data_IF_315935535624
#
_entry.id   IF_315935535624
#
_cell.length_a   1.000
_cell.length_b   1.000
_cell.length_c   1.000
_cell.angle_alpha   90.00
_cell.angle_beta   90.00
_cell.angle_gamma   90.00
#
_symmetry.space_group_name_H-M   'P 1'
#
loop_
_entity.id
_entity.type
_entity.pdbx_description
1 polymer ?
#
# COMPACT_ATOMS: atom_id res chain seq x y z
N UNK A 1 -21.07 -14.44 -10.21
CA UNK A 1 -21.86 -13.92 -10.90
C UNK A 1 -20.81 -13.24 -12.25
N UNK A 2 -21.41 -13.68 -12.96
CA UNK A 2 -20.71 -13.09 -14.59
C UNK A 2 -21.08 -11.43 -15.32
N UNK A 3 -20.05 -10.59 -15.54
CA UNK A 3 -20.29 -9.63 -15.51
C UNK A 3 -19.91 -9.41 -16.73
N UNK A 4 -20.70 -8.63 -17.48
CA UNK A 4 -20.17 -8.21 -19.10
C UNK A 4 -18.41 -7.22 -19.01
N UNK A 5 -18.65 -6.56 -17.96
CA UNK A 5 -17.39 -5.53 -17.73
C UNK A 5 -16.90 -5.83 -16.39
N UNK A 6 -16.56 -6.79 -16.62
CA UNK A 6 -15.81 -7.25 -15.10
C UNK A 6 -15.07 -6.17 -14.78
N UNK A 7 -14.19 -5.84 -15.33
CA UNK A 7 -12.95 -4.20 -14.82
C UNK A 7 -13.60 -3.23 -14.51
N UNK A 8 -14.58 -3.05 -14.82
CA UNK A 8 -15.80 -1.89 -14.95
C UNK A 8 -16.15 -2.14 -14.14
N UNK A 9 -17.08 -3.42 -13.39
CA UNK A 9 -18.23 -3.42 -12.04
C UNK A 9 -17.08 -3.50 -10.92
N UNK A 10 -15.70 -4.35 -10.67
CA UNK A 10 -14.84 -3.76 -10.41
C UNK A 10 -14.31 -2.75 -9.56
N UNK A 11 -14.08 -1.64 -10.98
CA UNK A 11 -13.61 -0.21 -10.57
C UNK A 11 -14.99 0.85 -9.67
N UNK A 12 -15.76 0.12 -10.37
CA UNK A 12 -17.34 0.89 -9.31
C UNK A 12 -17.25 0.53 -7.72
N UNK A 13 -17.24 -1.08 -7.43
CA UNK A 13 -17.31 -1.71 -6.51
C UNK A 13 -15.88 -0.85 -5.35
N UNK A 14 -14.85 -0.79 -5.65
CA UNK A 14 -13.84 -0.31 -5.22
C UNK A 14 -14.42 1.42 -4.99
N UNK A 15 -14.94 2.00 -5.67
CA UNK A 15 -15.18 3.03 -5.80
C UNK A 15 -16.14 3.01 -4.14
N UNK A 16 -17.29 2.42 -4.58
CA UNK A 16 -18.73 2.47 -3.59
C UNK A 16 -18.24 2.05 -2.20
N UNK A 17 -17.09 1.00 -2.05
CA UNK A 17 -17.01 0.50 -1.12
C UNK A 17 -15.83 1.64 0.04
N UNK A 18 -15.09 2.25 -1.06
CA UNK A 18 -14.86 3.11 -0.59
C UNK A 18 -14.86 4.62 -0.10
N UNK A 19 -16.26 5.48 -0.71
CA UNK A 19 -16.88 6.45 -0.52
C UNK A 19 -16.93 6.91 1.11
N UNK A 20 -17.07 6.10 1.90
CA UNK A 20 -17.12 6.64 3.31
C UNK A 20 -15.77 7.24 3.29
N UNK A 21 -14.87 6.62 3.17
CA UNK A 21 -12.72 7.16 3.95
C UNK A 21 -12.80 7.55 2.59
N UNK A 22 -13.26 8.00 1.19
CA UNK A 22 -12.64 8.34 0.26
C UNK A 22 -11.83 9.83 -0.09
N UNK A 23 -12.38 10.64 1.06
CA UNK A 23 -12.72 12.37 0.94
C UNK A 23 -12.30 12.82 2.98
N UNK A 24 -11.50 11.49 3.92
CA UNK A 24 -11.50 11.95 4.76
C UNK A 24 -10.08 13.18 5.21
N UNK A 25 -9.44 13.22 3.94
CA UNK A 25 -8.48 14.53 3.77
C UNK A 25 -9.26 15.93 3.88
N UNK A 26 -10.27 15.99 3.52
CA UNK A 26 -11.14 17.34 3.24
C UNK A 26 -11.49 18.00 4.94
N UNK A 27 -11.64 17.09 5.76
CA UNK A 27 -12.17 16.79 7.41
C UNK A 27 -11.23 16.83 7.92
N UNK A 28 -9.89 16.24 7.73
CA UNK A 28 -8.66 15.93 8.77
C UNK A 28 -7.06 16.56 7.87
N UNK A 29 -6.59 17.72 8.33
CA UNK A 29 -5.40 17.89 7.74
C UNK A 29 -4.41 17.45 8.21
N UNK A 30 -4.27 16.16 8.66
CA UNK A 30 -2.79 15.19 9.40
C UNK A 30 -3.22 14.33 8.26
N UNK A 31 -4.36 13.72 7.73
CA UNK A 31 -4.56 13.13 6.44
C UNK A 31 -4.16 13.50 4.68
N UNK A 32 -3.24 13.32 4.22
CA UNK A 32 -2.44 13.79 2.86
C UNK A 32 -3.44 13.59 1.98
N UNK A 33 -3.65 14.31 0.89
CA UNK A 33 -4.67 14.25 -0.17
C UNK A 33 -4.31 13.61 -1.61
N UNK A 34 -2.66 12.96 -1.15
CA UNK A 34 -2.15 12.33 -2.23
C UNK A 34 -1.52 10.88 -1.80
N UNK A 35 -1.42 9.61 -2.04
CA UNK A 35 -0.41 8.43 -1.35
C UNK A 35 1.12 8.38 -2.15
N UNK A 36 1.66 9.64 -2.78
CA UNK A 36 2.60 9.66 -3.28
C UNK A 36 3.46 9.38 -1.85
N UNK A 37 3.76 9.68 -1.15
CA UNK A 37 4.63 9.10 0.25
C UNK A 37 4.84 7.94 0.52
N UNK A 38 3.09 6.77 0.55
CA UNK A 38 3.16 5.23 0.59
C UNK A 38 3.41 5.05 -0.74
N UNK A 39 3.48 5.29 -2.06
CA UNK A 39 3.55 4.99 -3.12
C UNK A 39 5.31 4.93 -3.46
N UNK A 40 5.83 6.22 -3.40
CA UNK A 40 7.48 6.07 -3.13
C UNK A 40 8.00 5.06 -2.26
N UNK A 41 7.62 5.10 -1.10
CA UNK A 41 8.11 4.51 0.32
C UNK A 41 8.09 2.67 -0.10
N UNK A 42 6.31 2.17 -0.64
CA UNK A 42 6.76 1.08 -1.18
C UNK A 42 7.31 0.10 -2.29
N UNK A 43 7.74 1.30 -3.24
CA UNK A 43 8.45 1.55 -4.31
C UNK A 43 9.92 1.09 -3.90
N UNK A 44 10.69 1.83 -2.82
CA UNK A 44 11.84 1.38 -2.31
C UNK A 44 12.32 0.27 -1.55
N UNK A 45 10.92 -0.55 -0.94
CA UNK A 45 10.52 -1.58 -0.20
C UNK A 45 10.48 -2.71 -1.32
N UNK A 46 10.06 -2.83 -2.50
CA UNK A 46 10.13 -3.61 -3.58
C UNK A 46 10.96 -3.86 -4.07
N UNK A 47 12.21 -2.38 -4.03
CA UNK A 47 13.26 -2.73 -5.01
C UNK A 47 14.35 -3.55 -4.36
N UNK A 48 14.14 -3.17 -2.76
CA UNK A 48 15.00 -3.95 -1.51
C UNK A 48 14.74 -5.39 -1.33
N UNK A 49 13.23 -5.80 -1.59
CA UNK A 49 12.73 -7.09 -1.48
C UNK A 49 12.85 -8.11 -2.93
N UNK A 50 12.88 -7.29 -4.01
CA UNK A 50 13.29 -8.15 -5.28
C UNK A 50 14.42 -9.09 -5.42
N UNK A 51 15.42 -8.80 -5.16
CA UNK A 51 16.64 -9.57 -5.50
C UNK A 51 16.48 -10.74 -4.32
N UNK A 52 16.01 -10.82 -3.39
CA UNK A 52 15.40 -11.74 -2.14
C UNK A 52 14.15 -12.83 -2.90
N UNK A 53 13.44 -12.72 -4.03
CA UNK A 53 12.11 -13.08 -4.14
C UNK A 53 11.88 -14.77 -3.86
N UNK A 54 12.84 -15.59 -4.25
CA UNK A 54 13.22 -16.89 -3.70
C UNK A 54 13.07 -17.07 -1.86
N UNK A 55 12.78 -15.94 -1.05
CA UNK A 55 12.94 -16.52 0.17
C UNK A 55 11.55 -16.84 0.47
N UNK A 56 11.73 -18.40 1.45
CA UNK A 56 10.19 -18.34 2.05
C UNK A 56 9.63 -17.14 2.75
N UNK A 57 8.07 -17.79 2.56
CA UNK A 57 6.90 -16.54 2.95
C UNK A 57 7.63 -15.99 4.60
N UNK A 58 8.41 -16.58 5.22
CA UNK A 58 8.17 -16.15 7.00
C UNK A 58 9.49 -15.20 7.14
N UNK A 59 10.47 -15.76 6.08
CA UNK A 59 11.85 -14.77 5.83
C UNK A 59 11.05 -13.63 5.11
N UNK A 60 10.79 -13.01 4.21
CA UNK A 60 9.51 -12.21 3.63
C UNK A 60 9.51 -11.11 4.67
N UNK A 61 8.53 -12.18 5.56
CA UNK A 61 7.97 -11.48 6.47
C UNK A 61 8.89 -10.52 7.57
N UNK A 62 9.63 -11.52 7.97
CA UNK A 62 10.64 -10.94 9.34
C UNK A 62 11.68 -10.13 8.46
N UNK A 63 12.06 -9.65 7.01
CA UNK A 63 12.92 -8.79 6.32
C UNK A 63 11.78 -7.87 6.03
N UNK A 64 10.27 -7.47 5.95
CA UNK A 64 9.45 -6.13 6.20
C UNK A 64 9.32 -5.96 7.07
N UNK A 65 9.31 -6.91 8.44
CA UNK A 65 9.82 -5.91 10.19
C UNK A 65 11.01 -5.28 10.16
N UNK A 66 11.90 -6.12 9.93
CA UNK A 66 13.24 -5.82 9.60
C UNK A 66 13.66 -4.32 9.29
N UNK A 67 13.19 -4.73 8.22
CA UNK A 67 12.97 -3.23 6.96
C UNK A 67 12.32 -2.16 7.57
N UNK A 68 11.38 -2.47 8.34
CA UNK A 68 10.64 -1.10 8.67
C UNK A 68 11.21 -0.63 10.16
N UNK A 69 11.57 -1.56 11.09
CA UNK A 69 12.23 -1.50 12.15
C UNK A 69 13.92 -0.26 12.04
N UNK A 70 13.90 -0.78 10.76
CA UNK A 70 15.70 -0.31 10.99
C UNK A 70 15.72 1.17 10.11
N UNK A 71 14.62 1.49 9.30
CA UNK A 71 13.90 3.00 9.04
C UNK A 71 13.06 3.54 9.59
N UNK A 72 12.80 3.07 10.47
CA UNK A 72 11.91 4.46 11.89
C UNK A 72 12.90 4.42 12.63
N UNK A 73 13.93 3.94 12.80
CA UNK A 73 15.28 4.18 13.48
C UNK A 73 16.16 5.43 13.10
N UNK A 74 16.07 5.10 12.18
CA UNK A 74 17.10 6.17 10.81
C UNK A 74 16.47 7.71 11.08
N UNK A 75 15.13 7.59 11.13
CA UNK A 75 14.00 8.66 11.04
C UNK A 75 14.07 9.60 12.62
N UNK A 76 14.49 8.90 13.72
CA UNK A 76 14.58 9.70 14.70
C UNK A 76 15.93 10.33 14.75
#
# INVERSE_FOLDING_TARGET
>A
MWYTHKKLHAACTLIINAIPDMFAYLNDEEIPNTTNRLESYFTHLKEKLTPHRGLRFEAKKNFIKWYLYFKNKEAK
#
